data_IF_007480513242
#
_entry.id   IF_007480513242
#
_cell.length_a   1.000
_cell.length_b   1.000
_cell.length_c   1.000
_cell.angle_alpha   90.00
_cell.angle_beta   90.00
_cell.angle_gamma   90.00
#
_symmetry.space_group_name_H-M   'P 1'
#
loop_
_entity.id
_entity.type
_entity.pdbx_description
1 polymer ?
#
# COMPACT_ATOMS: atom_id res chain seq x y z
N UNK A 1 2.39 7.82 31.11
CA UNK A 1 0.65 7.98 31.32
C UNK A 1 -0.20 8.36 29.63
N UNK A 2 0.54 9.64 28.95
CA UNK A 2 -0.05 10.35 27.96
C UNK A 2 0.09 9.04 26.53
N UNK A 3 1.40 8.34 26.33
CA UNK A 3 1.36 7.49 25.09
C UNK A 3 0.67 5.95 25.29
N UNK A 4 0.32 5.62 25.95
CA UNK A 4 -0.73 4.48 26.79
C UNK A 4 -2.30 5.19 26.17
N UNK A 5 -2.20 6.17 26.67
CA UNK A 5 -3.73 6.67 26.38
C UNK A 5 -4.05 7.25 24.91
N UNK A 6 -2.94 7.25 24.35
CA UNK A 6 -2.96 7.65 22.61
C UNK A 6 -2.92 6.54 21.70
N UNK A 7 -2.16 5.49 22.04
CA UNK A 7 -2.16 4.57 21.82
C UNK A 7 -3.67 3.67 22.01
N UNK A 8 -4.42 3.39 22.87
CA UNK A 8 -5.54 3.21 23.07
C UNK A 8 -6.25 3.82 22.42
N UNK A 9 -6.36 4.97 22.64
CA UNK A 9 -7.58 5.66 21.69
C UNK A 9 -7.27 5.36 20.21
N UNK A 10 -6.50 5.47 19.78
CA UNK A 10 -5.95 5.00 17.73
C UNK A 10 -6.37 3.45 17.55
N UNK A 11 -6.19 2.47 18.58
CA UNK A 11 -6.76 1.30 18.10
C UNK A 11 -8.31 1.38 18.63
N UNK A 12 -8.96 1.90 19.51
CA UNK A 12 -10.48 2.22 19.49
C UNK A 12 -10.95 2.90 18.61
N UNK A 13 -10.50 3.97 18.17
CA UNK A 13 -10.89 4.46 16.72
C UNK A 13 -10.72 3.32 15.69
N UNK A 14 -9.44 2.94 15.52
CA UNK A 14 -9.57 2.53 14.10
C UNK A 14 -10.31 0.76 14.08
N UNK A 15 -10.63 0.02 15.22
CA UNK A 15 -11.16 -1.13 15.73
C UNK A 15 -12.92 -0.83 14.81
N UNK A 16 -13.21 1.08 15.99
CA UNK A 16 -14.39 0.93 15.79
C UNK A 16 -15.02 1.63 14.09
N UNK A 17 -13.79 1.83 13.18
CA UNK A 17 -13.94 2.45 11.72
C UNK A 17 -14.12 0.65 11.17
N UNK A 18 -13.15 0.31 11.69
CA UNK A 18 -13.20 -1.48 10.35
C UNK A 18 -14.82 -2.31 11.11
N UNK A 19 -15.27 -1.85 12.45
CA UNK A 19 -16.88 -2.56 12.57
C UNK A 19 -17.67 -1.73 11.67
N UNK A 20 -17.57 -0.74 11.87
CA UNK A 20 -18.37 0.26 11.48
C UNK A 20 -18.74 -0.36 9.77
N UNK A 21 -17.62 -0.22 9.01
CA UNK A 21 -17.48 -0.29 7.48
C UNK A 21 -17.65 -1.83 7.28
N UNK A 22 -16.97 -2.79 8.14
CA UNK A 22 -17.34 -3.95 7.80
C UNK A 22 -19.19 -4.26 7.86
N UNK A 23 -19.74 -3.86 8.84
CA UNK A 23 -21.38 -3.73 8.82
C UNK A 23 -21.83 -3.15 7.37
N UNK A 24 -21.59 -1.89 6.41
CA UNK A 24 -22.17 -1.41 5.57
C UNK A 24 -21.55 -1.97 4.76
N UNK A 25 -20.29 -3.39 4.84
CA UNK A 25 -20.36 -4.37 3.73
C UNK A 25 -19.23 -3.44 2.57
N UNK A 26 -18.46 -2.25 3.26
CA UNK A 26 -17.63 -1.85 2.22
C UNK A 26 -16.04 -2.97 2.00
N UNK A 27 -15.85 -2.41 0.65
CA UNK A 27 -14.79 -3.39 0.06
C UNK A 27 -13.45 -2.96 1.34
N UNK A 28 -12.58 -3.79 1.32
CA UNK A 28 -11.56 -3.51 2.17
C UNK A 28 -11.69 -2.93 3.74
N UNK A 29 -13.22 -3.35 4.07
CA UNK A 29 -13.56 -2.73 5.68
C UNK A 29 -12.07 -2.83 6.85
N UNK A 30 -11.23 -3.74 6.63
CA UNK A 30 -10.15 -3.71 7.83
C UNK A 30 -9.35 -2.23 7.46
N UNK A 31 -8.77 -1.92 6.59
CA UNK A 31 -8.33 -0.80 5.89
C UNK A 31 -9.05 0.49 5.69
N UNK A 32 -9.95 0.65 4.42
CA UNK A 32 -11.25 1.89 4.45
C UNK A 32 -11.67 2.43 5.80
N UNK A 33 -11.74 1.58 6.35
CA UNK A 33 -12.89 1.79 7.67
C UNK A 33 -12.42 2.66 8.26
N UNK A 34 -10.70 2.37 9.40
CA UNK A 34 -10.02 3.08 10.15
C UNK A 34 -9.84 4.69 9.21
N UNK A 35 -9.71 4.52 7.80
CA UNK A 35 -9.47 5.91 7.10
C UNK A 35 -10.19 7.09 7.17
N UNK A 36 -11.41 6.37 6.48
CA UNK A 36 -12.63 7.07 6.79
C UNK A 36 -13.04 7.81 8.29
N UNK A 37 -13.00 7.10 9.12
CA UNK A 37 -12.59 7.46 10.37
C UNK A 37 -12.18 8.11 11.08
N UNK A 38 -10.86 8.06 10.95
CA UNK A 38 -9.71 9.34 11.28
C UNK A 38 -10.19 10.37 10.11
N UNK A 39 -10.41 10.31 9.28
CA UNK A 39 -10.77 11.55 8.52
C UNK A 39 -11.84 12.37 8.53
N UNK A 40 -12.99 11.85 9.44
CA UNK A 40 -14.35 12.17 10.04
C UNK A 40 -14.12 12.71 11.39
N UNK A 41 -13.18 12.61 11.80
CA UNK A 41 -12.69 12.58 13.44
C UNK A 41 -12.01 14.12 12.90
N UNK A 42 -11.08 14.20 12.34
CA UNK A 42 -10.41 15.34 11.57
C UNK A 42 -11.18 16.15 11.34
N UNK A 43 -11.86 16.04 10.79
CA UNK A 43 -13.09 17.09 10.39
C UNK A 43 -13.80 17.69 11.56
N UNK A 44 -14.41 16.74 12.43
CA UNK A 44 -15.00 17.24 13.76
C UNK A 44 -13.98 17.72 14.60
N UNK A 45 -12.60 18.34 13.93
CA UNK A 45 -11.96 18.63 14.88
C UNK A 45 -11.20 17.87 15.92
N UNK A 46 -11.16 16.98 15.56
CA UNK A 46 -10.43 15.79 16.45
C UNK A 46 -8.82 15.38 16.35
N UNK A 47 -7.79 15.58 16.56
CA UNK A 47 -6.99 15.74 16.10
C UNK A 47 -6.11 13.80 16.93
N UNK A 48 -6.46 13.15 16.36
CA UNK A 48 -5.97 11.70 17.33
C UNK A 48 -4.29 11.26 16.70
N UNK A 49 -3.15 11.79 17.35
CA UNK A 49 -1.89 10.78 16.46
C UNK A 49 -1.60 9.46 16.93
N UNK A 50 -0.97 9.43 16.02
CA UNK A 50 -0.34 7.89 16.26
C UNK A 50 0.93 7.72 16.59
N UNK A 51 1.46 7.15 17.72
CA UNK A 51 2.31 6.64 18.82
C UNK A 51 3.70 6.37 16.84
N UNK A 52 4.67 7.11 17.31
CA UNK A 52 5.67 6.76 16.09
C UNK A 52 6.24 5.63 16.24
N UNK A 53 5.94 4.78 17.49
CA UNK A 53 6.69 3.32 17.27
C UNK A 53 5.91 2.41 16.46
N UNK A 54 4.49 2.68 16.42
CA UNK A 54 3.20 1.81 15.42
C UNK A 54 4.36 1.37 13.83
N UNK A 55 4.19 2.67 13.70
CA UNK A 55 4.43 2.78 11.70
C UNK A 55 6.12 1.58 11.53
N UNK A 56 6.83 1.24 12.21
CA UNK A 56 7.98 0.50 12.13
C UNK A 56 7.55 -0.81 12.03
N UNK A 57 6.60 -0.90 13.52
CA UNK A 57 5.98 -1.97 14.29
C UNK A 57 5.53 -3.03 12.82
N UNK A 58 4.19 -2.05 12.58
CA UNK A 58 3.19 -2.46 11.58
C UNK A 58 3.97 -2.93 10.09
N UNK A 59 5.26 -1.84 9.68
CA UNK A 59 6.26 -2.49 8.56
C UNK A 59 6.91 -3.56 8.65
N UNK A 60 7.77 -3.91 9.50
CA UNK A 60 7.66 -5.16 10.31
C UNK A 60 7.16 -6.23 10.20
N UNK A 61 5.93 -6.47 10.59
CA UNK A 61 5.02 -7.12 10.95
C UNK A 61 4.25 -7.68 9.31
N UNK A 62 4.22 -6.67 8.37
CA UNK A 62 3.91 -6.49 6.80
C UNK A 62 4.25 -7.47 6.16
N UNK A 63 5.99 -7.16 6.40
CA UNK A 63 7.09 -7.26 5.48
C UNK A 63 7.03 -9.25 6.02
N UNK A 64 6.74 -9.54 7.46
CA UNK A 64 6.91 -11.06 7.79
C UNK A 64 5.85 -11.18 6.99
N UNK A 65 4.25 -10.98 7.23
CA UNK A 65 3.26 -11.70 6.40
C UNK A 65 3.32 -11.91 5.09
N UNK A 66 4.37 -10.82 4.84
CA UNK A 66 3.90 -11.46 2.71
C UNK A 66 5.74 -12.12 2.74
N UNK A 67 6.46 -12.06 3.52
CA UNK A 67 7.64 -13.16 3.54
C UNK A 67 7.31 -14.72 3.63
N UNK A 68 6.13 -15.00 4.82
CA UNK A 68 5.54 -16.26 4.56
C UNK A 68 5.06 -17.04 3.26
N UNK A 69 4.32 -15.61 2.52
CA UNK A 69 3.65 -16.08 1.40
C UNK A 69 4.45 -16.23 -0.11
N UNK A 70 6.00 -16.20 0.42
CA UNK A 70 7.20 -16.33 -0.77
C UNK A 70 6.99 -17.55 -1.74
N UNK A 71 5.89 -18.11 -2.40
CA UNK A 71 6.22 -19.41 -3.25
C UNK A 71 6.55 -19.08 -4.39
N UNK A 72 6.55 -18.09 -5.31
CA UNK A 72 6.74 -17.89 -6.73
C UNK A 72 7.79 -17.92 -7.26
N UNK A 73 7.88 -18.48 -8.91
CA UNK A 73 8.80 -18.03 -9.38
C UNK A 73 9.12 -16.57 -10.06
N UNK A 74 9.88 -16.10 -9.75
CA UNK A 74 9.72 -14.66 -10.44
C UNK A 74 9.77 -14.19 -12.09
N UNK A 75 10.15 -15.62 -12.93
CA UNK A 75 10.63 -15.86 -14.14
C UNK A 75 9.70 -15.11 -14.94
N UNK A 76 10.34 -14.36 -15.80
CA UNK A 76 9.25 -13.57 -17.07
C UNK A 76 8.73 -12.11 -16.27
N UNK A 77 8.89 -12.21 -15.28
CA UNK A 77 8.67 -10.22 -14.76
C UNK A 77 8.94 -8.89 -15.13
N UNK A 78 10.80 -9.33 -15.00
CA UNK A 78 11.19 -8.01 -15.46
C UNK A 78 10.43 -7.04 -16.27
N UNK A 79 10.30 -7.81 -17.44
CA UNK A 79 9.86 -7.08 -18.59
C UNK A 79 8.66 -6.39 -18.48
N UNK A 80 7.75 -6.71 -17.64
CA UNK A 80 6.09 -6.21 -17.34
C UNK A 80 7.18 -5.23 -16.22
N UNK A 81 7.80 -5.26 -15.24
CA UNK A 81 8.46 -4.37 -14.14
C UNK A 81 8.94 -3.15 -15.43
N UNK A 82 9.62 -3.41 -15.98
CA UNK A 82 10.69 -2.28 -16.98
C UNK A 82 9.28 -1.13 -17.78
N UNK A 83 8.58 -1.76 -18.22
CA UNK A 83 7.44 -1.41 -19.01
C UNK A 83 6.74 -0.68 -17.77
N UNK A 84 5.94 -1.25 -17.15
CA UNK A 84 5.40 -0.43 -15.70
C UNK A 84 6.43 1.24 -15.18
N UNK A 85 7.56 0.88 -14.68
CA UNK A 85 7.86 1.47 -14.74
C UNK A 85 8.78 3.16 -15.87
N UNK A 86 8.70 3.18 -16.69
CA UNK A 86 8.63 3.52 -17.68
C UNK A 86 7.20 3.87 -18.15
N UNK A 87 6.27 3.48 -17.89
CA UNK A 87 4.57 4.08 -17.71
C UNK A 87 4.52 5.23 -17.05
N UNK A 88 4.81 4.64 -15.54
CA UNK A 88 4.39 5.57 -14.55
C UNK A 88 5.80 6.62 -14.47
N UNK A 89 6.58 7.05 -15.04
CA UNK A 89 7.44 8.00 -15.25
C UNK A 89 6.46 8.94 -16.26
N UNK A 90 5.93 8.33 -17.32
CA UNK A 90 5.63 9.32 -18.38
C UNK A 90 4.27 9.95 -17.80
N UNK A 91 3.28 8.83 -17.41
CA UNK A 91 2.20 9.06 -16.52
C UNK A 91 2.19 10.46 -15.74
N UNK A 92 3.67 10.58 -14.70
CA UNK A 92 3.72 11.35 -13.70
C UNK A 92 3.88 12.61 -14.43
N UNK A 93 4.92 12.28 -15.00
CA UNK A 93 5.26 14.12 -16.53
C UNK A 93 4.44 14.19 -17.15
N UNK A 94 3.38 14.00 -17.91
CA UNK A 94 1.98 14.44 -18.14
C UNK A 94 1.47 14.55 -17.57
N UNK A 95 0.77 14.32 -16.34
CA UNK A 95 0.00 14.66 -15.48
C UNK A 95 0.42 15.97 -14.45
N UNK A 96 2.17 16.15 -14.28
CA UNK A 96 2.30 17.47 -13.98
C UNK A 96 2.34 18.68 -14.87
N UNK A 97 2.60 18.32 -16.07
CA UNK A 97 2.45 19.09 -16.88
C UNK A 97 1.11 19.74 -17.63
N UNK A 98 -0.11 18.91 -16.82
CA UNK A 98 -1.34 18.89 -16.57
C UNK A 98 -2.00 20.07 -15.76
N UNK A 99 -0.74 19.79 -14.46
CA UNK A 99 -1.11 20.36 -13.64
C UNK A 99 -0.58 22.06 -13.56
N UNK A 100 0.56 21.91 -14.08
CA UNK A 100 1.13 23.12 -14.67
C UNK A 100 0.28 24.36 -15.44
N UNK A 101 -1.03 23.95 -16.44
CA UNK A 101 -1.52 24.50 -16.79
C UNK A 101 -3.04 24.92 -15.83
N UNK A 102 -3.14 24.48 -14.95
CA UNK A 102 -4.23 24.37 -14.28
C UNK A 102 -3.51 25.82 -13.01
N UNK A 103 -2.34 25.94 -13.12
CA UNK A 103 -1.87 27.08 -12.29
C UNK A 103 -0.82 26.91 -10.90
N UNK A 104 -0.81 25.67 -10.87
CA UNK A 104 0.15 24.72 -10.10
C UNK A 104 1.78 25.33 -10.24
N UNK A 105 2.56 25.84 -9.57
CA UNK A 105 3.77 26.30 -9.66
C UNK A 105 4.56 24.81 -10.18
N UNK A 106 5.41 25.19 -11.26
CA UNK A 106 6.32 23.71 -11.70
C UNK A 106 6.69 22.85 -10.98
N UNK A 107 7.46 23.32 -9.67
CA UNK A 107 7.95 22.04 -8.97
C UNK A 107 6.67 21.54 -8.24
N UNK A 108 6.25 22.44 -7.47
CA UNK A 108 5.04 21.79 -6.76
C UNK A 108 4.09 20.63 -7.83
N UNK A 109 3.79 20.77 -8.90
CA UNK A 109 2.97 20.21 -9.99
C UNK A 109 4.01 18.66 -10.43
N UNK A 110 5.30 18.66 -9.88
CA UNK A 110 5.70 17.54 -10.47
C UNK A 110 6.01 16.72 -9.24
N UNK A 111 6.38 17.14 -8.06
CA UNK A 111 5.94 16.46 -7.19
C UNK A 111 4.83 16.58 -6.57
N UNK A 112 3.62 17.04 -6.95
CA UNK A 112 2.31 16.13 -6.45
C UNK A 112 2.11 15.16 -7.69
N UNK A 113 2.00 15.33 -8.64
CA UNK A 113 2.31 14.04 -9.62
C UNK A 113 2.58 13.03 -9.36
N UNK A 114 3.59 12.80 -8.82
CA UNK A 114 4.95 12.21 -8.74
C UNK A 114 4.22 10.85 -7.52
N UNK A 115 3.82 9.51 -7.89
CA UNK A 115 3.48 8.27 -7.20
C UNK A 115 4.48 7.49 -6.38
N UNK A 116 4.69 8.99 -5.49
CA UNK A 116 6.47 8.17 -4.33
C UNK A 116 5.58 7.71 -3.00
N UNK A 117 6.33 7.32 -1.87
CA UNK A 117 6.23 7.34 -0.61
C UNK A 117 6.36 8.97 -0.11
N UNK A 118 5.23 9.12 0.60
CA UNK A 118 4.74 10.52 1.22
C UNK A 118 5.71 11.10 1.93
N UNK A 119 6.52 10.37 2.62
CA UNK A 119 7.72 11.23 3.51
C UNK A 119 8.72 11.26 1.96
N UNK A 120 9.10 10.79 1.59
CA UNK A 120 9.85 10.58 0.49
C UNK A 120 10.11 12.12 -0.40
N UNK A 121 8.57 11.86 -0.97
CA UNK A 121 8.56 13.19 -1.82
C UNK A 121 8.51 14.44 -1.26
N UNK A 122 7.69 14.19 0.08
CA UNK A 122 7.83 15.67 0.94
C UNK A 122 9.34 16.34 1.05
N UNK A 123 10.28 15.49 1.55
CA UNK A 123 11.85 15.89 1.63
C UNK A 123 11.94 16.29 0.26
N UNK A 124 12.00 15.76 -0.88
CA UNK A 124 12.44 16.19 -2.01
C UNK A 124 11.90 17.90 -2.38
N UNK A 125 10.36 17.62 -2.15
CA UNK A 125 9.39 18.99 -2.35
C UNK A 125 10.36 20.20 -1.94
N UNK A 126 10.70 19.90 -0.50
CA UNK A 126 11.26 21.18 0.50
C UNK A 126 12.66 21.36 0.02
N UNK A 127 13.64 20.00 -0.30
CA UNK A 127 14.52 20.82 -1.23
C UNK A 127 14.64 21.07 -2.40
N UNK A 128 13.28 21.51 -3.32
CA UNK A 128 13.55 22.51 -4.20
C UNK A 128 12.46 23.11 -4.30
N UNK A 129 12.17 24.07 -3.24
CA UNK A 129 11.45 25.06 -2.75
C UNK A 129 9.90 24.73 -3.33
N UNK A 130 9.45 23.95 -3.35
CA UNK A 130 8.18 23.71 -3.85
C UNK A 130 7.28 23.78 -2.60
N UNK A 131 6.23 23.94 -2.95
CA UNK A 131 4.82 24.04 -1.85
C UNK A 131 4.91 22.52 -1.10
N UNK A 132 5.53 22.29 -0.19
CA UNK A 132 5.17 20.87 0.76
C UNK A 132 3.69 21.01 1.15
N UNK A 133 3.21 21.75 1.17
CA UNK A 133 1.66 21.49 1.77
C UNK A 133 1.15 20.70 0.47
N UNK A 134 0.75 21.68 -0.77
CA UNK A 134 0.18 21.38 -1.66
C UNK A 134 0.32 19.98 -2.41
N UNK A 135 1.70 19.75 -1.93
CA UNK A 135 2.29 18.02 -2.33
C UNK A 135 1.68 17.14 -2.22
N UNK A 136 1.71 17.58 -0.26
CA UNK A 136 1.55 16.23 0.66
C UNK A 136 -0.47 16.07 0.66
N UNK A 137 -1.19 17.23 0.48
CA UNK A 137 -2.55 17.38 0.13
C UNK A 137 -2.87 16.40 -1.24
N UNK A 138 -2.29 16.93 -2.07
CA UNK A 138 -2.67 16.54 -3.23
C UNK A 138 -2.29 15.16 -3.44
N UNK A 139 -1.44 14.38 -3.12
CA UNK A 139 -0.99 13.04 -2.71
C UNK A 139 -1.92 12.21 -1.80
N UNK A 140 -2.45 12.57 -0.60
CA UNK A 140 -3.16 12.15 0.48
C UNK A 140 -4.48 12.05 -0.18
N UNK A 141 -4.85 12.70 -1.04
CA UNK A 141 -6.45 13.27 -1.85
C UNK A 141 -5.74 11.79 -2.72
N UNK A 142 -4.77 11.46 -3.75
CA UNK A 142 -4.72 10.43 -4.64
C UNK A 142 -4.80 9.18 -3.79
N UNK A 143 -3.80 9.26 -3.09
CA UNK A 143 -4.09 7.81 -2.25
C UNK A 143 -5.27 7.47 -1.60
N UNK A 144 -6.22 7.96 -1.34
CA UNK A 144 -7.64 7.83 -0.58
C UNK A 144 -8.41 7.56 -1.81
N UNK A 145 -8.16 7.91 -2.94
CA UNK A 145 -9.47 8.28 -3.84
C UNK A 145 -8.67 6.90 -4.63
N UNK A 146 -6.98 6.38 -4.98
CA UNK A 146 -6.53 5.08 -6.05
C UNK A 146 -7.42 4.08 -5.28
N UNK A 147 -7.00 4.26 -3.78
CA UNK A 147 -7.48 3.15 -2.51
C UNK A 147 -8.72 2.71 -2.34
N UNK A 148 -9.96 3.65 -2.62
CA UNK A 148 -10.91 3.47 -3.21
C UNK A 148 -11.47 2.45 -4.63
N UNK A 149 -11.00 3.06 -5.04
CA UNK A 149 -11.35 2.70 -6.67
C UNK A 149 -10.13 1.04 -7.11
N UNK A 150 -9.47 1.32 -6.83
CA UNK A 150 -8.51 -0.39 -6.79
C UNK A 150 -8.93 -1.28 -5.77
N UNK A 151 -9.44 -1.04 -4.61
CA UNK A 151 -9.97 -1.86 -4.14
C UNK A 151 -11.34 -2.50 -4.26
N UNK A 152 -12.20 -1.44 -4.69
CA UNK A 152 -13.40 -1.74 -5.03
C UNK A 152 -13.62 -2.64 -6.39
N UNK A 153 -11.98 -1.91 -7.27
CA UNK A 153 -12.42 -3.27 -8.63
C UNK A 153 -11.97 -4.32 -8.13
N UNK A 154 -10.85 -4.54 -7.73
CA UNK A 154 -10.06 -6.05 -6.96
C UNK A 154 -11.48 -6.36 -6.63
N UNK A 155 -12.22 -5.98 -5.52
CA UNK A 155 -13.47 -7.01 -5.18
C UNK A 155 -14.24 -7.50 -6.06
N UNK A 156 -14.60 -6.30 -6.96
CA UNK A 156 -15.75 -6.82 -8.06
C UNK A 156 -14.77 -7.94 -9.05
N UNK A 157 -14.07 -7.93 -9.13
CA UNK A 157 -13.35 -9.03 -10.05
C UNK A 157 -13.18 -10.45 -9.27
N UNK A 158 -13.21 -10.22 -8.10
CA UNK A 158 -12.72 -11.85 -7.46
C UNK A 158 -14.53 -12.05 -7.38
N UNK A 159 -15.18 -11.27 -6.94
CA UNK A 159 -16.72 -12.03 -6.87
C UNK A 159 -17.30 -12.59 -8.06
N UNK A 160 -16.55 -12.03 -9.73
CA UNK A 160 -17.22 -12.30 -10.71
C UNK A 160 -16.28 -13.83 -10.71
N UNK A 161 -15.07 -13.47 -10.74
CA UNK A 161 -14.52 -15.44 -10.57
C UNK A 161 -14.85 -16.10 -9.75
N UNK A 162 -15.29 -16.24 -8.74
CA UNK A 162 -15.81 -16.91 -7.40
C UNK A 162 -16.96 -17.08 -8.26
N UNK A 163 -17.76 -17.13 -8.72
CA UNK A 163 -19.42 -16.67 -9.30
C UNK A 163 -19.05 -17.56 -10.65
N UNK A 164 -18.23 -17.53 -11.37
CA UNK A 164 -17.64 -18.16 -12.87
C UNK A 164 -17.84 -19.75 -12.46
N UNK A 165 -16.27 -20.00 -11.16
CA UNK A 165 -16.45 -21.17 -10.64
C UNK A 165 -17.25 -21.65 -10.39
N UNK A 166 -17.85 -20.78 -9.53
CA UNK A 166 -19.52 -21.41 -8.92
C UNK A 166 -20.35 -22.54 -9.58
N UNK A 167 -20.87 -21.54 -10.81
CA UNK A 167 -21.30 -21.93 -11.92
C UNK A 167 -20.63 -23.11 -12.99
N UNK A 168 -19.29 -23.32 -13.29
CA UNK A 168 -18.51 -24.33 -13.76
C UNK A 168 -18.27 -25.68 -12.88
N UNK A 169 -18.32 -25.48 -11.90
CA UNK A 169 -17.79 -26.90 -11.02
C UNK A 169 -19.11 -27.28 -9.99
N UNK A 170 -19.90 -28.38 -9.98
CA UNK A 170 -20.18 -28.83 -9.00
C UNK A 170 -18.75 -30.33 -8.46
N UNK A 171 -18.07 -29.58 -8.14
CA UNK A 171 -17.31 -30.35 -6.90
C UNK A 171 -16.38 -29.07 -6.01
N UNK A 172 -17.60 -28.82 -4.64
CA UNK A 172 -16.83 -28.69 -3.69
C UNK A 172 -15.09 -29.29 -3.67
N UNK A 173 -14.33 -27.89 -3.28
CA UNK A 173 -12.84 -28.70 -3.22
C UNK A 173 -12.89 -28.55 -1.93
N UNK A 174 -13.11 -29.79 -0.89
CA UNK A 174 -12.77 -29.55 0.40
C UNK A 174 -11.53 -28.68 1.12
N UNK A 175 -11.56 -27.89 1.40
CA UNK A 175 -9.97 -27.27 1.83
C UNK A 175 -9.77 -28.08 2.61
N UNK A 176 -8.64 -28.97 2.45
CA UNK A 176 -8.11 -29.88 3.81
C UNK A 176 -7.67 -29.32 5.05
N UNK A 177 -8.93 -29.15 5.76
CA UNK A 177 -8.42 -29.01 7.43
C UNK A 177 -6.88 -30.16 7.64
N UNK A 178 -5.83 -29.55 7.24
CA UNK A 178 -4.59 -30.46 7.73
C UNK A 178 -4.44 -29.70 9.52
N UNK A 179 -4.88 -31.29 10.05
CA UNK A 179 -4.66 -31.75 11.48
C UNK A 179 -4.28 -30.33 12.53
N UNK A 180 -4.61 -29.66 12.93
CA UNK A 180 -4.40 -29.23 14.54
C UNK A 180 -3.39 -30.09 15.45
N UNK A 181 -2.48 -30.77 15.22
CA UNK A 181 -1.73 -31.41 16.13
C UNK A 181 0.06 -30.85 16.07
N UNK A 182 0.00 -30.51 17.82
CA UNK A 182 2.03 -30.39 18.61
C UNK A 182 2.08 -29.12 17.87
N UNK A 183 1.99 -27.89 18.38
CA UNK A 183 2.52 -26.26 17.51
C UNK A 183 2.51 -25.67 19.14
N UNK A 184 2.76 -25.93 20.39
CA UNK A 184 2.90 -25.21 21.39
C UNK A 184 4.16 -24.33 21.39
N UNK A 185 5.42 -25.94 21.81
CA UNK A 185 6.70 -24.99 21.75
C UNK A 185 7.80 -24.47 20.34
N UNK A 186 7.18 -25.55 19.75
CA UNK A 186 7.83 -25.09 18.39
C UNK A 186 7.62 -24.35 17.96
N UNK A 187 6.03 -24.19 17.60
CA UNK A 187 6.33 -22.72 16.73
C UNK A 187 6.20 -21.52 17.61
N UNK A 188 6.47 -21.44 18.78
CA UNK A 188 7.18 -20.04 19.45
C UNK A 188 8.50 -19.95 19.04
N UNK A 189 9.53 -20.87 19.16
CA UNK A 189 10.89 -20.89 18.61
C UNK A 189 11.25 -20.32 17.21
N UNK A 190 9.91 -20.86 16.55
CA UNK A 190 10.07 -20.56 14.99
C UNK A 190 9.57 -19.29 15.08
N UNK A 191 8.56 -18.82 15.62
CA UNK A 191 8.08 -17.21 15.54
C UNK A 191 9.31 -16.24 16.08
N UNK A 192 9.96 -16.29 16.87
CA UNK A 192 11.07 -15.83 17.98
C UNK A 192 11.81 -15.68 16.85
N UNK A 193 12.50 -16.77 15.97
CA UNK A 193 13.56 -16.49 15.06
C UNK A 193 13.19 -15.96 13.95
N UNK A 194 11.88 -16.05 13.64
CA UNK A 194 11.09 -15.17 11.72
C UNK A 194 11.44 -13.61 12.49
N UNK A 195 10.84 -13.33 14.05
CA UNK A 195 10.81 -12.00 14.16
C UNK A 195 12.40 -11.50 14.50
N UNK A 196 13.20 -11.97 15.14
CA UNK A 196 14.89 -12.09 15.38
C UNK A 196 15.52 -11.84 13.77
N UNK A 197 15.23 -12.34 13.04
CA UNK A 197 15.74 -12.83 11.63
C UNK A 197 15.43 -11.38 10.92
N UNK A 198 14.16 -10.91 10.83
CA UNK A 198 13.21 -9.68 10.32
C UNK A 198 13.29 -8.73 10.53
N UNK A 199 13.89 -8.32 12.48
CA UNK A 199 14.59 -7.47 12.25
C UNK A 199 15.99 -7.42 12.06
N UNK A 200 16.74 -8.29 12.15
CA UNK A 200 17.93 -7.82 11.49
C UNK A 200 18.20 -7.66 10.39
N UNK A 201 17.44 -8.23 9.49
CA UNK A 201 17.37 -7.55 8.12
C UNK A 201 16.71 -6.53 7.88
N UNK A 202 15.76 -6.02 8.49
CA UNK A 202 15.29 -4.32 8.36
C UNK A 202 16.14 -3.32 8.94
N UNK A 203 17.00 -3.75 10.03
CA UNK A 203 18.41 -3.02 10.77
C UNK A 203 19.35 -3.00 9.34
N UNK A 204 19.77 -3.91 8.95
CA UNK A 204 20.96 -3.94 8.33
C UNK A 204 20.50 -3.08 6.91
N UNK A 205 18.76 -3.36 6.21
CA UNK A 205 18.84 -2.30 5.13
C UNK A 205 18.61 -0.97 5.16
N UNK A 206 18.16 -0.79 6.02
CA UNK A 206 17.80 0.67 6.89
C UNK A 206 19.49 1.81 7.41
N UNK A 207 20.55 0.95 7.82
CA UNK A 207 22.03 0.79 7.45
C UNK A 207 22.29 1.45 5.94
N UNK A 208 22.00 0.53 4.87
CA UNK A 208 22.37 0.81 3.58
C UNK A 208 21.30 2.09 3.06
N UNK A 209 20.28 2.67 4.59
CA UNK A 209 19.08 3.29 3.45
C UNK A 209 18.55 3.17 2.47
N UNK A 210 18.02 2.28 2.64
CA UNK A 210 17.08 1.15 1.36
C UNK A 210 15.87 2.01 1.64
N UNK A 211 14.73 2.45 0.93
CA UNK A 211 13.74 3.09 1.09
C UNK A 211 12.83 1.71 1.25
N UNK A 212 12.24 2.35 3.11
CA UNK A 212 11.48 1.23 3.31
C UNK A 212 12.20 -0.43 3.62
N UNK A 213 13.11 -0.14 3.83
CA UNK A 213 13.75 -1.21 4.80
C UNK A 213 13.57 -1.99 5.88
N UNK A 214 12.08 -1.34 6.82
CA UNK A 214 11.52 -2.17 7.49
C UNK A 214 10.25 -2.83 6.96
N UNK A 215 10.12 -2.45 5.74
CA UNK A 215 9.38 -3.46 5.03
C UNK A 215 9.85 -4.44 4.18
N UNK A 216 11.03 -4.34 3.13
CA UNK A 216 11.60 -5.32 2.92
C UNK A 216 12.48 -6.11 3.34
N UNK A 217 13.17 -5.84 4.40
CA UNK A 217 14.15 -6.74 5.09
C UNK A 217 13.60 -7.61 5.34
N UNK A 218 11.96 -7.57 6.66
CA UNK A 218 11.87 -8.76 6.79
C UNK A 218 10.99 -9.63 6.10
N UNK A 219 10.91 -9.12 4.47
CA UNK A 219 9.68 -9.53 3.43
C UNK A 219 10.74 -10.42 2.66
N UNK A 220 11.82 -9.70 2.22
CA UNK A 220 13.31 -10.65 2.35
C UNK A 220 13.66 -12.15 2.63
N UNK A 221 14.28 -11.39 3.61
CA UNK A 221 14.60 -12.63 4.70
C UNK A 221 13.87 -13.64 4.72
N UNK A 222 12.20 -13.57 5.32
CA UNK A 222 11.05 -14.66 5.69
C UNK A 222 11.03 -15.34 4.43
N UNK A 223 11.15 -14.36 3.28
CA UNK A 223 10.76 -15.30 1.86
C UNK A 223 11.96 -16.46 1.40
N UNK A 224 13.20 -15.97 1.69
CA UNK A 224 14.31 -16.59 1.51
C UNK A 224 14.49 -18.05 2.49
N UNK A 225 13.86 -17.90 3.61
CA UNK A 225 13.65 -18.97 4.31
C UNK A 225 12.59 -19.92 4.25
N UNK A 226 11.40 -19.14 3.61
CA UNK A 226 10.46 -20.09 3.35
C UNK A 226 11.03 -20.67 2.06
N UNK A 227 11.48 -20.35 1.09
CA UNK A 227 11.86 -20.74 -0.29
C UNK A 227 12.53 -21.61 0.03
N UNK A 228 14.10 -21.81 0.97
CA UNK A 228 14.97 -22.46 1.63
C UNK A 228 13.81 -23.61 2.32
N UNK A 229 12.82 -23.73 2.09
CA UNK A 229 11.93 -24.56 3.07
C UNK A 229 12.26 -25.07 4.85
N UNK A 230 13.20 -24.14 5.09
CA UNK A 230 13.26 -23.93 6.65
C UNK A 230 12.20 -23.87 7.26
N UNK A 231 11.24 -22.93 6.67
CA UNK A 231 10.22 -23.01 8.02
C UNK A 231 8.95 -23.07 6.67
N UNK A 232 8.05 -23.98 7.39
CA UNK A 232 6.46 -23.81 6.89
C UNK A 232 5.31 -23.26 8.44
N UNK A 233 5.18 -21.86 7.80
CA UNK A 233 4.47 -21.24 8.98
C UNK A 233 3.68 -20.82 7.86
N UNK A 234 1.82 -20.72 8.57
CA UNK A 234 0.67 -19.79 7.31
C UNK A 234 0.51 -18.79 8.24
N UNK A 235 0.57 -17.34 7.89
CA UNK A 235 0.23 -16.84 8.22
C UNK A 235 -1.46 -16.79 9.06
N UNK A 236 -1.33 -16.11 10.24
CA UNK A 236 -3.11 -16.10 11.22
C UNK A 236 -3.97 -15.09 10.66
N UNK A 237 -4.84 -15.56 9.54
CA UNK A 237 -6.01 -14.16 9.47
C UNK A 237 -6.04 -12.92 10.62
N UNK A 238 -6.19 -13.82 11.82
CA UNK A 238 -6.46 -12.84 12.62
C UNK A 238 -5.63 -11.64 12.89
N UNK A 239 -3.98 -12.15 12.90
CA UNK A 239 -2.80 -11.28 12.77
C UNK A 239 -3.36 -10.61 11.37
N UNK A 240 -3.42 -10.96 10.60
CA UNK A 240 -3.33 -10.33 9.05
C UNK A 240 -4.24 -8.50 9.61
N UNK A 241 -5.46 -9.30 10.14
CA UNK A 241 -6.54 -8.20 9.96
C UNK A 241 -6.02 -7.15 10.87
N UNK A 242 -5.36 -7.80 11.68
CA UNK A 242 -5.15 -6.64 13.08
C UNK A 242 -3.93 -5.43 12.56
N UNK A 243 -3.37 -6.00 11.53
CA UNK A 243 -1.96 -5.04 11.04
C UNK A 243 -2.73 -4.41 9.82
N UNK A 244 -4.03 -4.68 8.89
CA UNK A 244 -4.30 -4.00 7.97
C UNK A 244 -5.19 -2.95 8.98
N UNK A 245 -6.34 -3.44 9.91
CA UNK A 245 -6.99 -2.17 11.03
C UNK A 245 -5.68 -0.93 11.57
N UNK A 246 -4.41 -0.95 11.59
CA UNK A 246 -3.53 -0.66 12.02
C UNK A 246 -2.87 -0.23 11.04
N UNK A 247 -2.83 -0.04 9.72
CA UNK A 247 -2.02 0.32 8.91
C UNK A 247 -3.11 1.00 7.97
N UNK A 248 -4.79 0.81 7.93
CA UNK A 248 -5.74 2.09 7.68
C UNK A 248 -5.68 3.12 8.73
N UNK A 249 -5.59 2.68 9.92
CA UNK A 249 -5.18 3.81 11.11
C UNK A 249 -4.23 4.97 11.19
N UNK A 250 -2.98 4.14 10.83
CA UNK A 250 -1.95 5.23 10.62
C UNK A 250 -1.86 5.73 8.79
N UNK A 251 -2.55 5.36 8.23
CA UNK A 251 -3.23 6.07 7.12
C UNK A 251 -4.05 7.21 7.53
N UNK A 252 -5.25 6.78 7.94
CA UNK A 252 -6.05 8.14 8.24
C UNK A 252 -5.45 9.34 9.30
N UNK A 253 -4.48 8.74 10.35
CA UNK A 253 -4.27 9.73 11.20
C UNK A 253 -3.32 10.30 10.70
N UNK A 254 -2.60 10.12 9.52
CA UNK A 254 -1.50 11.24 8.56
C UNK A 254 -2.30 12.37 8.15
N UNK A 255 -3.64 12.24 7.90
CA UNK A 255 -4.26 13.14 7.07
C UNK A 255 -4.42 14.57 7.93
N UNK A 256 -4.05 15.47 7.45
CA UNK A 256 -4.04 16.91 8.70
C UNK A 256 -5.15 17.38 8.26
N UNK A 257 -5.93 18.29 9.34
CA UNK A 257 -6.85 18.88 9.39
C UNK A 257 -6.90 20.17 8.23
N UNK A 258 -5.52 21.05 8.04
CA UNK A 258 -5.47 22.02 6.90
C UNK A 258 -5.85 21.64 5.95
N UNK A 259 -4.80 20.01 6.08
CA UNK A 259 -5.15 19.55 4.45
C UNK A 259 -6.14 19.32 3.53
N UNK A 260 -7.33 19.01 4.77
CA UNK A 260 -8.85 18.82 4.43
C UNK A 260 -9.19 20.26 4.02
N UNK A 261 -9.46 21.25 4.42
CA UNK A 261 -9.82 22.11 4.55
C UNK A 261 -9.10 23.46 3.43
N UNK A 262 -7.97 23.63 3.51
CA UNK A 262 -7.44 23.81 2.04
C UNK A 262 -7.20 23.44 1.00
N UNK A 263 -8.07 22.21 0.93
CA UNK A 263 -8.45 21.16 -0.46
C UNK A 263 -9.57 22.03 -1.39
N UNK A 264 -10.22 22.92 -0.56
CA UNK A 264 -11.63 23.26 -1.41
C UNK A 264 -10.81 23.96 -2.87
N UNK A 265 -9.52 24.87 -2.58
CA UNK A 265 -9.38 25.57 -3.68
C UNK A 265 -8.26 24.66 -4.64
N UNK A 266 -7.62 23.57 -4.29
CA UNK A 266 -6.93 22.23 -5.14
C UNK A 266 -8.17 21.52 -5.68
N UNK A 267 -9.18 21.54 -5.37
CA UNK A 267 -10.31 20.39 -5.66
C UNK A 267 -10.10 19.92 -7.21
N UNK A 268 -10.35 21.42 -7.83
CA UNK A 268 -10.20 21.12 -9.50
C UNK A 268 -8.78 20.20 -10.28
N UNK A 269 -7.90 20.83 -9.09
CA UNK A 269 -6.51 20.55 -9.98
C UNK A 269 -6.34 18.81 -9.02
N UNK A 270 -6.68 18.48 -8.07
CA UNK A 270 -6.79 17.30 -7.67
C UNK A 270 -7.62 16.34 -7.90
N UNK A 271 -8.75 16.79 -8.49
CA UNK A 271 -9.57 15.99 -9.63
C UNK A 271 -9.03 15.39 -10.50
N UNK A 272 -8.55 16.23 -11.35
CA UNK A 272 -7.73 16.03 -12.79
C UNK A 272 -6.79 14.93 -12.62
N UNK A 273 -5.69 15.24 -11.48
CA UNK A 273 -4.71 14.82 -11.18
C UNK A 273 -5.24 13.36 -10.85
N UNK A 274 -5.85 12.98 -10.11
CA UNK A 274 -6.61 11.97 -9.64
C UNK A 274 -7.08 10.82 -11.37
N UNK A 275 -8.10 11.68 -11.82
CA UNK A 275 -8.19 10.90 -13.17
C UNK A 275 -7.41 10.52 -14.07
N UNK A 276 -6.09 11.31 -14.47
CA UNK A 276 -5.55 11.03 -15.05
C UNK A 276 -4.63 10.31 -14.35
N UNK A 277 -4.25 9.80 -13.18
CA UNK A 277 -3.34 8.77 -12.68
C UNK A 277 -3.97 7.43 -12.68
N UNK A 278 -5.23 7.51 -12.09
CA UNK A 278 -5.97 6.30 -11.98
C UNK A 278 -6.46 5.86 -13.40
N UNK A 279 -6.81 6.26 -13.88
CA UNK A 279 -6.99 6.57 -15.64
C UNK A 279 -5.70 5.42 -16.26
N UNK A 280 -4.89 6.32 -15.99
CA UNK A 280 -3.25 6.26 -16.67
C UNK A 280 -2.94 4.99 -16.19
N UNK A 281 -3.29 4.62 -14.58
CA UNK A 281 -2.60 3.12 -14.00
C UNK A 281 -3.88 1.99 -14.51
N UNK A 282 -4.99 2.17 -14.79
CA UNK A 282 -6.31 1.37 -15.16
C UNK A 282 -5.78 1.14 -16.68
N UNK A 283 -5.31 2.14 -17.65
CA UNK A 283 -4.81 1.26 -18.38
C UNK A 283 -3.31 0.04 -18.93
N UNK A 284 -2.87 0.82 -18.01
CA UNK A 284 -1.64 -0.27 -17.62
C UNK A 284 -2.33 -1.43 -17.20
N UNK A 285 -3.06 -1.54 -15.82
CA UNK A 285 -3.79 -2.38 -15.70
C UNK A 285 -4.12 -3.44 -16.57
N UNK A 286 -4.67 -2.92 -17.37
CA UNK A 286 -5.67 -3.78 -18.88
C UNK A 286 -4.60 -4.46 -19.55
N UNK A 287 -3.59 -3.65 -19.79
CA UNK A 287 -2.15 -4.08 -20.37
C UNK A 287 -1.45 -5.45 -19.82
N UNK A 288 -1.18 -5.22 -18.55
CA UNK A 288 -0.91 -6.29 -18.15
C UNK A 288 -1.71 -7.30 -17.69
N UNK A 289 -2.97 -7.56 -17.57
CA UNK A 289 -4.46 -8.25 -17.77
C UNK A 289 -4.06 -9.53 -19.02
N UNK A 290 -4.13 -8.47 -20.29
CA UNK A 290 -4.22 -8.76 -21.94
C UNK A 290 -2.55 -9.87 -21.69
N UNK A 291 -1.42 -9.43 -21.23
CA UNK A 291 -0.09 -9.93 -21.46
C UNK A 291 0.58 -10.84 -20.96
N UNK A 292 -0.33 -10.99 -19.36
CA UNK A 292 0.81 -11.50 -18.52
C UNK A 292 -0.23 -13.04 -18.14
N UNK A 293 -1.01 -13.41 -18.34
CA UNK A 293 -1.83 -14.52 -17.66
C UNK A 293 -2.24 -14.09 -16.40
N UNK A 294 -2.06 -13.12 -15.42
CA UNK A 294 -2.15 -12.83 -14.00
C UNK A 294 -3.62 -12.52 -13.74
N UNK A 295 -3.79 -13.03 -12.74
CA UNK A 295 -5.18 -13.04 -12.05
C UNK A 295 -5.36 -11.51 -12.52
N UNK A 296 -7.23 -10.77 -12.52
CA UNK A 296 -7.32 -9.54 -12.83
C UNK A 296 -6.78 -8.77 -11.40
N UNK A 297 -7.33 -9.55 -10.45
CA UNK A 297 -7.11 -8.76 -8.95
C UNK A 297 -5.49 -7.99 -8.90
N UNK A 298 -4.35 -9.16 -8.87
CA UNK A 298 -3.27 -8.95 -9.15
C UNK A 298 -2.51 -7.76 -10.00
N UNK A 299 -3.18 -8.14 -11.13
CA UNK A 299 -2.72 -6.82 -12.84
C UNK A 299 -3.13 -5.14 -11.91
N UNK A 300 -4.40 -5.26 -11.66
CA UNK A 300 -4.62 -3.84 -10.75
C UNK A 300 -4.64 -3.39 -9.67
N UNK A 301 -3.80 -4.06 -9.10
CA UNK A 301 -3.67 -3.93 -7.94
C UNK A 301 -2.01 -3.33 -7.84
N UNK A 302 -1.37 -4.31 -8.97
CA UNK A 302 0.26 -4.17 -8.90
C UNK A 302 0.35 -2.30 -9.82
N UNK A 303 -0.53 -2.33 -10.49
CA UNK A 303 -0.62 -1.26 -10.95
C UNK A 303 -1.31 0.43 -10.29
N UNK A 304 -2.01 0.18 -8.67
CA UNK A 304 -2.46 1.37 -7.59
C UNK A 304 -1.91 2.11 -7.43
N UNK A 305 -1.82 3.24 -7.61
CA UNK A 305 -1.01 4.68 -7.61
C UNK A 305 -0.75 4.76 -5.80
N UNK A 306 -1.60 4.15 -4.98
CA UNK A 306 -1.65 4.20 -3.42
C UNK A 306 -0.62 3.76 -2.55
N UNK A 307 -0.65 3.85 -1.50
CA UNK A 307 0.58 3.46 -0.44
C UNK A 307 0.99 2.04 -0.44
N UNK A 308 2.35 1.55 -0.65
CA UNK A 308 2.78 0.56 -0.35
C UNK A 308 2.20 -0.62 0.13
N UNK A 309 1.96 -0.07 1.88
CA UNK A 309 1.66 -1.41 2.40
C UNK A 309 -0.55 -1.33 2.45
N UNK A 310 -0.95 -0.34 2.45
CA UNK A 310 -2.41 -0.54 2.27
C UNK A 310 -2.59 -1.62 1.00
N UNK A 311 -1.96 -0.79 -0.18
CA UNK A 311 -1.86 -2.08 -1.57
C UNK A 311 -1.56 -3.40 -1.13
N UNK A 312 -0.72 -3.87 -0.49
CA UNK A 312 -0.39 -5.37 -0.27
C UNK A 312 -0.94 -5.48 0.01
N UNK A 313 -1.50 -4.99 1.73
CA UNK A 313 -2.96 -5.52 2.39
C UNK A 313 -4.19 -5.91 1.76
N UNK A 314 -4.37 -5.20 0.77
CA UNK A 314 -5.84 -5.36 -0.09
C UNK A 314 -5.31 -6.68 -0.82
N UNK A 315 -4.13 -6.52 -1.45
CA UNK A 315 -3.86 -7.85 -2.53
C UNK A 315 -3.92 -9.15 -1.15
N UNK A 316 -3.56 -9.23 -0.15
CA UNK A 316 -3.21 -10.42 0.82
C UNK A 316 -5.22 -10.88 0.97
N UNK A 317 -5.89 -9.56 0.93
CA UNK A 317 -7.19 -9.45 1.68
C UNK A 317 -8.07 -10.11 0.41
N UNK A 318 -8.14 -9.91 -1.13
CA UNK A 318 -8.58 -10.56 -2.04
C UNK A 318 -7.95 -11.75 -2.58
N UNK A 319 -6.62 -11.81 -2.00
CA UNK A 319 -6.23 -13.22 -2.64
C UNK A 319 -5.09 -13.23 -3.61
N UNK A 320 -5.12 -11.54 -4.14
CA UNK A 320 -4.22 -11.02 -5.20
C UNK A 320 -2.82 -11.98 -5.12
N UNK A 321 -2.12 -11.88 -5.94
CA UNK A 321 -0.38 -12.16 -5.42
C UNK A 321 0.30 -11.18 -5.12
N UNK A 322 0.62 -10.88 -3.68
CA UNK A 322 1.06 -10.31 -2.99
C UNK A 322 2.27 -9.77 -3.23
N UNK A 323 3.02 -10.62 -3.93
CA UNK A 323 4.16 -10.82 -4.26
C UNK A 323 4.64 -10.23 -5.29
N UNK A 324 4.07 -10.10 -6.37
CA UNK A 324 3.59 -9.36 -7.64
C UNK A 324 3.65 -8.03 -7.38
N UNK A 325 2.64 -7.87 -6.60
CA UNK A 325 2.19 -6.06 -6.29
C UNK A 325 3.36 -5.88 -5.81
N UNK A 326 3.56 -6.66 -4.70
CA UNK A 326 4.86 -5.79 -3.69
C UNK A 326 6.07 -5.21 -4.60
N UNK A 327 6.62 -6.31 -5.63
CA UNK A 327 7.48 -5.87 -6.32
C UNK A 327 7.40 -4.45 -7.29
N UNK A 328 5.92 -4.74 -7.76
CA UNK A 328 5.65 -3.71 -8.46
C UNK A 328 5.73 -2.08 -8.05
N UNK A 329 5.35 -2.38 -7.03
CA UNK A 329 5.13 -0.69 -5.94
C UNK A 329 6.26 -0.57 -5.42
N UNK A 330 7.36 -1.82 -4.90
CA UNK A 330 8.44 -1.58 -4.77
C UNK A 330 9.28 -0.91 -5.95
N UNK A 331 9.53 -1.17 -7.03
CA UNK A 331 10.24 -0.84 -8.47
C UNK A 331 9.49 0.12 -8.72
N UNK A 332 7.96 0.76 -8.66
CA UNK A 332 7.65 1.53 -8.53
C UNK A 332 8.15 3.02 -8.00
N UNK A 333 8.37 2.85 -6.30
CA UNK A 333 9.02 3.91 -5.43
C UNK A 333 10.26 4.26 -5.75
N UNK A 334 11.02 3.09 -6.11
CA UNK A 334 12.46 2.97 -6.42
C UNK A 334 12.66 3.80 -7.70
N UNK A 335 11.65 3.73 -9.02
CA UNK A 335 11.79 4.25 -10.20
C UNK A 335 11.70 5.91 -10.33
N UNK A 336 10.36 6.16 -9.20
CA UNK A 336 10.21 7.59 -8.75
C UNK A 336 11.41 7.99 -8.38
N UNK A 337 11.72 8.15 -7.54
CA UNK A 337 12.79 8.49 -6.05
C UNK A 337 14.54 8.66 -7.05
N UNK A 338 14.16 7.93 -8.07
CA UNK A 338 15.56 8.04 -8.71
C UNK A 338 15.43 9.49 -10.50
N UNK A 339 14.43 9.22 -10.92
CA UNK A 339 13.96 10.03 -12.03
C UNK A 339 13.54 11.13 -11.78
N UNK A 340 12.61 11.34 -10.37
CA UNK A 340 11.88 12.76 -10.34
C UNK A 340 13.13 13.98 -9.75
N UNK A 341 14.39 13.74 -9.25
CA UNK A 341 14.88 14.73 -8.46
C UNK A 341 16.26 14.98 -10.49
N UNK A 342 16.17 13.91 -11.38
CA UNK A 342 16.64 14.35 -12.37
C UNK A 342 15.82 14.85 -13.68
N UNK A 343 13.87 14.89 -13.25
CA UNK A 343 13.51 15.63 -14.00
C UNK A 343 13.10 16.92 -13.33
N UNK A 344 13.30 16.74 -12.50
CA UNK A 344 13.20 18.17 -11.55
C UNK A 344 14.61 19.46 -12.27
N UNK A 345 15.84 18.36 -12.06
CA UNK A 345 17.02 19.36 -13.00
C UNK A 345 16.59 19.89 -13.86
N UNK A 346 15.98 19.09 -14.97
CA UNK A 346 15.66 19.00 -16.55
C UNK A 346 14.92 20.31 -16.81
N UNK A 347 13.64 20.38 -15.78
CA UNK A 347 12.83 21.24 -16.23
C UNK A 347 12.20 22.39 -15.35
N UNK A 348 13.12 22.48 -14.09
CA UNK A 348 13.48 23.97 -13.50
C UNK A 348 14.70 24.13 -13.94
#
# INVERSE_FOLDING_TARGET
MAAVWQTGLFWAVSILGYRICRYLKTPAPAILGPILFFVLLTLAGMKITAPSWQKPVLSVATGILLGLRFNHKLKGIVRYMLLAGVWIVFLSLFAAYVLILTGIPKETALFSATPGGMAEITLLSLSYHSDAFVTVLLQSFRMICSMVVFSSLAARYRRKEAAEETAGEGKAGEGTAVKRKAAGWLSFCQWAAIIGIALLAAAGLDYLKVPSAKLLGPMLAVGCLVRAKKIVCRPDPGLQRLVQIGIGGLAGASVARESILGFMQYLIPALILNVLIIGGSLLLAKILIKYTGWDKATCILSCCPAGLSPTIMVAMEYGADANIVTVFQVLRMVTVLIVTPFAAVLIL
#
